data_IF_393379453434
#
_entry.id   IF_393379453434
#
_cell.length_a   1.000
_cell.length_b   1.000
_cell.length_c   1.000
_cell.angle_alpha   90.00
_cell.angle_beta   90.00
_cell.angle_gamma   90.00
#
_symmetry.space_group_name_H-M   'P 1'
#
loop_
_entity.id
_entity.type
_entity.pdbx_description
1 polymer ?
#
# COMPACT_ATOMS: atom_id res chain seq x y z
N UNK A 1 75.75 28.07 -28.03
CA UNK A 1 75.37 29.33 -27.29
C UNK A 1 73.59 28.97 -26.90
N UNK A 2 73.74 29.45 -25.03
CA UNK A 2 73.04 29.00 -24.62
C UNK A 2 71.78 30.26 -23.90
N UNK A 3 70.77 29.30 -23.11
CA UNK A 3 69.84 30.21 -22.45
C UNK A 3 68.98 31.24 -22.63
N UNK A 4 67.94 31.09 -22.82
CA UNK A 4 67.08 31.93 -21.07
C UNK A 4 65.70 30.99 -21.54
N UNK A 5 65.02 30.56 -20.36
CA UNK A 5 64.62 30.62 -19.65
C UNK A 5 63.27 32.03 -19.03
N UNK A 6 61.89 31.21 -19.20
CA UNK A 6 61.37 32.05 -18.35
C UNK A 6 59.91 31.44 -18.16
N UNK A 7 59.82 30.81 -16.94
CA UNK A 7 58.78 30.10 -16.50
C UNK A 7 57.11 31.35 -16.66
N UNK A 8 56.39 30.82 -16.86
CA UNK A 8 55.13 31.62 -16.53
C UNK A 8 53.92 30.58 -16.26
N UNK A 9 53.97 29.71 -14.88
CA UNK A 9 52.91 29.64 -14.26
C UNK A 9 51.82 30.23 -13.93
N UNK A 10 50.49 29.41 -14.67
CA UNK A 10 49.30 30.64 -13.68
C UNK A 10 48.09 29.40 -14.36
N UNK A 11 48.01 28.36 -13.15
CA UNK A 11 46.54 28.07 -13.12
C UNK A 11 45.50 27.37 -13.91
N UNK A 12 45.65 25.88 -14.32
CA UNK A 12 44.45 25.59 -14.77
C UNK A 12 43.33 25.75 -13.74
N UNK A 13 42.49 26.33 -13.75
CA UNK A 13 41.14 26.30 -13.06
C UNK A 13 40.06 24.85 -13.32
N UNK A 14 39.94 23.76 -12.98
CA UNK A 14 39.24 22.89 -13.25
C UNK A 14 37.54 23.50 -12.78
N UNK A 15 37.31 23.55 -13.61
CA UNK A 15 35.74 24.28 -13.89
C UNK A 15 35.32 22.70 -13.30
N UNK A 16 34.77 22.51 -11.68
CA UNK A 16 33.70 21.85 -11.54
C UNK A 16 32.37 22.02 -11.92
N UNK A 17 31.70 21.30 -12.78
CA UNK A 17 30.37 20.74 -13.46
C UNK A 17 29.42 20.64 -11.78
N UNK A 18 29.19 21.86 -11.19
CA UNK A 18 27.86 21.75 -10.36
C UNK A 18 26.59 21.22 -11.21
N UNK A 19 26.89 19.48 -11.77
CA UNK A 19 25.66 18.97 -11.78
C UNK A 19 24.26 19.28 -10.37
N UNK A 20 23.57 20.17 -10.81
CA UNK A 20 22.39 20.24 -10.53
C UNK A 20 21.76 18.82 -10.64
N UNK A 21 21.76 17.85 -9.53
CA UNK A 21 20.68 17.07 -9.67
C UNK A 21 19.13 16.69 -8.53
N UNK A 22 18.62 17.24 -9.80
CA UNK A 22 17.48 17.60 -9.44
C UNK A 22 16.44 16.32 -9.21
N UNK A 23 16.43 15.50 -7.91
CA UNK A 23 16.20 14.26 -7.50
C UNK A 23 14.44 14.69 -7.87
N UNK A 24 13.65 14.34 -8.99
CA UNK A 24 12.50 13.81 -8.65
C UNK A 24 12.25 12.42 -8.01
N UNK A 25 11.85 12.88 -7.03
CA UNK A 25 11.53 11.58 -6.16
C UNK A 25 10.77 11.01 -6.48
N UNK A 26 10.27 9.79 -7.84
CA UNK A 26 9.18 8.61 -7.89
C UNK A 26 9.46 8.29 -7.21
N UNK A 27 8.55 8.14 -6.18
CA UNK A 27 7.70 7.20 -5.27
C UNK A 27 7.34 6.19 -6.07
N UNK A 28 8.11 4.89 -6.64
CA UNK A 28 7.89 3.57 -6.47
C UNK A 28 6.80 2.85 -5.62
N UNK A 29 5.58 3.05 -5.64
CA UNK A 29 4.92 2.54 -5.32
C UNK A 29 4.68 1.16 -5.17
N UNK A 30 5.14 0.33 -4.21
CA UNK A 30 5.03 -1.11 -3.88
C UNK A 30 3.43 -1.32 -3.73
N UNK A 31 3.08 -2.46 -4.68
CA UNK A 31 1.37 -2.41 -3.91
C UNK A 31 1.24 -2.96 -2.94
N UNK A 32 0.39 -2.60 -2.25
CA UNK A 32 0.42 -3.26 -0.65
C UNK A 32 -0.20 -4.53 -0.43
N UNK A 33 0.07 -5.50 0.18
CA UNK A 33 0.26 -7.00 0.06
C UNK A 33 -1.45 -7.18 -0.02
N UNK A 34 -2.29 -7.73 -0.15
CA UNK A 34 -3.47 -7.89 -0.28
C UNK A 34 -3.71 -8.86 1.13
N UNK A 35 -5.02 -8.23 1.67
CA UNK A 35 -5.29 -8.64 2.99
C UNK A 35 -5.42 -10.42 2.88
N UNK A 36 -5.73 -11.39 3.18
CA UNK A 36 -6.12 -12.80 3.30
C UNK A 36 -7.57 -12.80 3.30
N UNK A 37 -7.85 -13.86 2.33
CA UNK A 37 -9.19 -13.67 2.11
C UNK A 37 -10.00 -12.71 1.01
N UNK A 38 -8.98 -11.61 0.46
CA UNK A 38 -9.56 -10.94 -0.47
C UNK A 38 -9.46 -11.46 -2.14
N UNK A 39 -10.79 -12.20 -2.52
CA UNK A 39 -10.78 -12.78 -3.19
C UNK A 39 -10.38 -12.51 -4.92
N UNK A 40 -10.09 -11.01 -5.38
CA UNK A 40 -9.85 -10.47 -6.13
C UNK A 40 -8.67 -9.54 -6.59
N UNK A 41 -8.15 -10.19 -8.09
CA UNK A 41 -6.65 -9.42 -7.85
C UNK A 41 -6.53 -7.90 -7.80
N UNK A 42 -5.46 -7.80 -7.54
CA UNK A 42 -4.94 -6.07 -7.24
C UNK A 42 -4.70 -5.81 -8.39
N UNK A 43 -4.61 -6.05 -9.36
CA UNK A 43 -4.06 -5.96 -10.35
C UNK A 43 -5.42 -6.33 -11.69
N UNK A 44 -5.51 -5.28 -12.94
CA UNK A 44 -6.67 -5.99 -13.96
C UNK A 44 -5.69 -5.79 -15.32
N UNK A 45 -6.27 -6.57 -16.13
CA UNK A 45 -5.73 -6.16 -17.64
C UNK A 45 -6.66 -5.48 -18.63
N UNK A 46 -7.13 -4.74 -19.37
CA UNK A 46 -7.44 -4.30 -20.30
C UNK A 46 -7.10 -4.44 -21.73
N UNK A 47 -7.40 -3.76 -22.65
CA UNK A 47 -7.17 -3.65 -24.36
C UNK A 47 -5.48 -3.00 -24.15
N UNK A 48 -5.12 -1.64 -23.05
CA UNK A 48 -4.38 -1.21 -22.90
C UNK A 48 -3.21 -1.70 -22.09
N UNK A 49 -3.09 -2.48 -21.63
CA UNK A 49 -2.63 -3.83 -21.27
C UNK A 49 -3.18 -4.10 -19.35
N UNK A 50 -1.80 -3.92 -19.02
CA UNK A 50 -1.77 -4.40 -17.14
C UNK A 50 -1.72 -2.85 -16.02
N UNK A 51 -2.70 -3.46 -15.40
CA UNK A 51 -3.04 -1.81 -14.73
C UNK A 51 -2.81 -1.98 -13.49
N UNK A 52 -2.39 -0.98 -12.59
CA UNK A 52 -2.43 -1.77 -10.87
C UNK A 52 -3.81 -0.83 -10.51
N UNK A 53 -4.24 -1.53 -9.04
CA UNK A 53 -5.59 -1.19 -8.70
C UNK A 53 -7.10 -1.27 -9.12
N UNK A 54 -7.12 -2.41 -9.58
CA UNK A 54 -8.54 -3.14 -9.50
C UNK A 54 -9.29 -2.39 -8.29
N UNK A 55 -10.28 -1.88 -9.04
CA UNK A 55 -11.75 -1.29 -7.95
C UNK A 55 -12.39 -2.24 -7.02
N UNK A 56 -12.65 -3.24 -7.34
CA UNK A 56 -13.07 -5.01 -6.45
C UNK A 56 -12.20 -4.95 -5.07
N UNK A 57 -10.77 -4.98 -5.49
CA UNK A 57 -9.99 -5.36 -4.54
C UNK A 57 -9.18 -4.49 -3.86
N UNK A 58 -9.84 -3.12 -4.55
CA UNK A 58 -9.31 -1.40 -3.30
C UNK A 58 -10.94 -1.44 -2.52
N UNK A 59 -11.93 -2.04 -3.09
CA UNK A 59 -12.97 -1.56 -2.10
C UNK A 59 -12.94 -2.75 -0.68
N UNK A 60 -12.24 -4.09 -1.09
CA UNK A 60 -12.29 -5.13 -0.35
C UNK A 60 -11.81 -4.19 0.42
N UNK A 61 -10.14 -4.47 0.30
CA UNK A 61 -9.03 -3.81 1.21
C UNK A 61 -9.64 -3.17 2.11
N UNK A 62 -10.44 -2.12 1.49
CA UNK A 62 -10.77 -0.86 3.03
C UNK A 62 -11.77 -1.58 3.59
N UNK A 63 -12.82 -2.48 3.29
CA UNK A 63 -13.78 -2.73 4.01
C UNK A 63 -13.11 -3.71 5.17
N UNK A 64 -11.79 -4.52 4.86
CA UNK A 64 -11.32 -5.30 5.74
C UNK A 64 -10.45 -4.24 6.78
N UNK A 65 -9.76 -3.50 5.91
CA UNK A 65 -8.98 -2.74 6.81
C UNK A 65 -9.29 -1.52 7.91
N UNK A 66 -10.26 -1.09 7.31
CA UNK A 66 -10.70 0.10 8.18
C UNK A 66 -12.22 -0.72 9.27
N UNK A 67 -12.54 -1.75 8.54
CA UNK A 67 -14.07 -2.39 9.12
C UNK A 67 -13.36 -3.74 10.24
N UNK A 68 -12.98 -4.62 9.22
CA UNK A 68 -12.65 -5.91 9.58
C UNK A 68 -13.63 -6.48 8.80
N UNK A 69 -14.29 -6.06 8.17
CA UNK A 69 -15.40 -6.70 7.04
C UNK A 69 -15.00 -7.56 5.90
N UNK A 70 -14.74 -8.47 6.28
CA UNK A 70 -14.67 -9.59 4.83
C UNK A 70 -15.74 -9.69 4.17
N UNK A 71 -15.64 -8.90 2.93
CA UNK A 71 -16.62 -9.10 1.73
C UNK A 71 -16.49 -10.21 0.95
N UNK A 72 -17.99 -10.41 0.50
CA UNK A 72 -18.30 -11.65 -0.10
C UNK A 72 -17.61 -11.61 -1.34
N UNK A 73 -17.33 -12.81 -2.13
CA UNK A 73 -17.33 -12.44 -3.29
C UNK A 73 -18.09 -12.23 -4.42
N UNK A 74 -18.52 -11.05 -4.45
CA UNK A 74 -19.60 -10.54 -5.56
C UNK A 74 -18.86 -10.52 -7.07
N UNK A 75 -17.91 -11.13 -7.15
CA UNK A 75 -17.43 -10.85 -8.38
C UNK A 75 -17.16 -9.19 -8.95
N UNK A 76 -17.20 -9.54 -10.21
CA UNK A 76 -16.96 -8.11 -10.96
C UNK A 76 -17.75 -6.75 -10.46
N UNK A 77 -17.36 -5.61 -10.57
CA UNK A 77 -18.24 -4.64 -10.21
C UNK A 77 -19.35 -4.14 -11.36
N UNK A 78 -20.30 -3.45 -10.83
CA UNK A 78 -21.45 -3.42 -11.51
C UNK A 78 -23.03 -4.35 -11.25
N UNK A 79 -22.56 -5.33 -10.80
CA UNK A 79 -23.80 -6.12 -10.04
C UNK A 79 -23.64 -6.19 -8.20
N UNK A 80 -22.52 -5.31 -7.59
CA UNK A 80 -22.64 -5.68 -6.50
C UNK A 80 -23.75 -5.17 -5.19
N UNK A 81 -24.20 -3.81 -5.95
CA UNK A 81 -25.87 -3.89 -5.25
C UNK A 81 -26.61 -4.53 -5.04
N UNK A 82 -26.96 -5.44 -6.18
CA UNK A 82 -27.89 -6.57 -6.40
C UNK A 82 -27.68 -7.75 -5.88
N UNK A 83 -26.20 -8.26 -5.84
CA UNK A 83 -25.47 -9.61 -4.91
C UNK A 83 -25.58 -9.02 -3.34
N UNK A 84 -25.30 -8.26 -3.27
CA UNK A 84 -25.03 -7.27 -1.47
C UNK A 84 -26.28 -7.55 -0.99
N UNK A 85 -27.68 -7.30 -1.93
CA UNK A 85 -28.69 -7.24 -1.20
C UNK A 85 -29.72 -8.57 -1.27
N UNK A 86 -29.32 -9.13 -2.19
CA UNK A 86 -29.61 -10.73 -1.68
C UNK A 86 -29.11 -11.84 -1.10
N UNK A 87 -27.74 -11.41 -0.85
CA UNK A 87 -27.22 -11.55 1.06
C UNK A 87 -27.43 -10.93 1.86
N UNK A 88 -29.06 -10.15 2.33
CA UNK A 88 -28.96 -9.61 3.17
C UNK A 88 -28.51 -7.82 3.46
N UNK A 89 -27.66 -7.48 2.89
CA UNK A 89 -26.95 -6.28 2.91
C UNK A 89 -27.95 -5.38 2.74
N UNK A 90 -27.79 -3.99 3.71
CA UNK A 90 -28.41 -2.83 3.51
C UNK A 90 -27.82 -1.98 2.23
N UNK A 91 -29.10 -2.04 0.73
CA UNK A 91 -28.56 -1.47 -0.11
C UNK A 91 -29.61 -0.18 -0.64
N UNK A 92 -28.85 1.05 -0.19
CA UNK A 92 -29.77 2.53 -0.85
C UNK A 92 -29.70 2.78 -2.36
N UNK A 93 -30.96 2.54 -2.85
CA UNK A 93 -30.79 3.17 -4.37
C UNK A 93 -30.10 4.47 -4.64
N UNK A 94 -29.41 4.85 -5.66
CA UNK A 94 -29.05 6.42 -5.37
C UNK A 94 -30.68 7.13 -6.20
N UNK A 95 -30.60 7.97 -5.58
CA UNK A 95 -31.64 9.50 -5.82
C UNK A 95 -30.86 10.46 -5.82
N UNK A 96 -31.10 11.75 -6.85
CA UNK A 96 -30.55 13.05 -6.32
C UNK A 96 -30.92 13.29 -5.26
N UNK A 97 -29.78 13.64 -4.44
CA UNK A 97 -29.49 14.30 -3.26
C UNK A 97 -29.47 13.11 -1.47
N UNK A 98 -29.21 12.02 -2.47
CA UNK A 98 -29.23 11.25 -1.20
C UNK A 98 -27.43 10.86 -0.60
N UNK A 99 -27.32 11.03 0.59
CA UNK A 99 -26.24 11.57 1.07
C UNK A 99 -25.99 9.77 1.61
N UNK A 100 -25.20 9.35 1.48
CA UNK A 100 -24.77 7.78 1.93
C UNK A 100 -24.08 8.02 3.42
N UNK A 101 -24.40 6.93 4.46
CA UNK A 101 -23.02 7.25 5.64
C UNK A 101 -21.67 6.91 5.05
N UNK A 102 -20.85 7.64 6.28
CA UNK A 102 -19.59 7.35 6.11
C UNK A 102 -18.86 5.65 5.99
N UNK A 103 -18.05 5.13 5.46
CA UNK A 103 -17.44 4.02 5.28
C UNK A 103 -18.90 3.22 4.88
N UNK A 104 -19.02 3.57 3.48
CA UNK A 104 -20.09 2.55 3.08
C UNK A 104 -19.30 2.63 1.54
N UNK A 105 -19.97 1.57 0.42
CA UNK A 105 -19.53 1.18 -0.78
C UNK A 105 -20.36 1.98 -1.88
N UNK A 106 -19.79 2.88 -3.10
CA UNK A 106 -20.87 3.31 -4.09
C UNK A 106 -20.14 2.36 -4.98
N UNK A 107 -21.62 1.68 -6.14
CA UNK A 107 -21.57 1.14 -7.54
C UNK A 107 -21.75 2.17 -8.48
N UNK A 108 -21.23 1.97 -9.17
CA UNK A 108 -21.49 2.28 -11.19
C UNK A 108 -21.44 1.28 -11.93
N UNK A 109 -22.15 1.33 -13.08
CA UNK A 109 -22.22 0.38 -13.97
C UNK A 109 -20.59 -0.05 -14.14
N UNK A 110 -19.66 -0.91 -14.16
CA UNK A 110 -19.02 -1.58 -14.14
C UNK A 110 -17.64 -1.08 -12.83
N UNK A 111 -18.38 -0.33 -12.16
CA UNK A 111 -16.81 0.13 -11.32
C UNK A 111 -17.59 0.33 -9.65
N UNK A 112 -16.72 0.21 -8.91
CA UNK A 112 -16.80 0.63 -7.10
C UNK A 112 -16.03 1.24 -6.90
N UNK A 113 -16.13 2.20 -5.46
CA UNK A 113 -15.18 3.06 -4.54
C UNK A 113 -15.43 2.99 -3.43
N UNK A 114 -14.70 3.20 -2.52
CA UNK A 114 -14.73 3.46 -1.16
C UNK A 114 -15.40 4.96 -0.92
N UNK A 115 -16.78 5.08 0.06
CA UNK A 115 -17.18 6.17 0.16
C UNK A 115 -16.48 6.69 1.63
N UNK A 116 -15.33 7.39 2.24
CA UNK A 116 -14.87 7.77 3.16
C UNK A 116 -15.87 8.46 4.08
N UNK A 117 -16.44 9.74 3.42
CA UNK A 117 -17.29 10.68 4.29
C UNK A 117 -18.32 11.28 3.13
N UNK A 118 -19.07 11.50 3.32
CA UNK A 118 -20.41 11.88 1.99
C UNK A 118 -21.10 13.28 3.10
N UNK A 119 -21.41 14.42 2.47
CA UNK A 119 -22.63 15.29 2.65
C UNK A 119 -24.16 15.81 1.57
N UNK A 120 -24.00 16.83 1.84
CA UNK A 120 -24.93 17.22 0.19
C UNK A 120 -24.39 18.06 -0.80
N UNK A 121 -23.28 18.21 -0.56
CA UNK A 121 -22.53 18.19 -2.02
C UNK A 121 -21.82 17.90 -2.60
N UNK A 122 -21.10 16.77 -1.88
CA UNK A 122 -20.41 15.24 -2.30
C UNK A 122 -19.60 14.38 -1.76
N UNK A 123 -18.82 13.86 -1.97
CA UNK A 123 -18.12 12.64 -0.94
C UNK A 123 -16.71 12.84 -1.46
N UNK A 124 -16.17 12.16 -0.48
CA UNK A 124 -14.50 12.14 -0.44
C UNK A 124 -14.52 10.38 -0.89
N UNK A 125 -13.95 10.11 -1.97
CA UNK A 125 -14.19 9.21 -2.66
C UNK A 125 -12.36 8.08 -2.30
N UNK A 126 -12.58 6.88 -2.39
CA UNK A 126 -11.25 6.23 -2.27
C UNK A 126 -11.27 5.25 -4.00
N UNK A 127 -10.79 4.99 -4.43
CA UNK A 127 -11.05 4.15 -5.44
C UNK A 127 -9.22 3.56 -6.26
N UNK A 128 -9.56 2.54 -7.06
CA UNK A 128 -8.71 2.15 -7.74
C UNK A 128 -8.99 1.97 -9.17
N UNK A 129 -8.13 2.13 -9.73
CA UNK A 129 -8.53 2.25 -11.51
C UNK A 129 -8.95 3.04 -11.82
N UNK A 130 -8.38 4.24 -12.06
CA UNK A 130 -8.81 5.68 -12.33
C UNK A 130 -7.38 6.20 -13.36
N UNK A 131 -8.15 6.74 -13.94
CA UNK A 131 -6.77 6.51 -14.89
C UNK A 131 -6.80 8.71 -14.86
N UNK A 132 -5.66 9.47 -14.20
CA UNK A 132 -5.32 10.44 -14.31
C UNK A 132 -4.10 10.76 -15.24
N UNK A 133 -4.19 11.67 -15.43
CA UNK A 133 -3.26 11.83 -16.86
C UNK A 133 -2.66 11.52 -17.76
N UNK A 134 -3.36 10.05 -18.12
CA UNK A 134 -3.30 9.10 -18.75
C UNK A 134 -2.68 7.90 -18.23
N UNK A 135 -2.17 8.02 -17.00
CA UNK A 135 -1.81 6.64 -16.14
C UNK A 135 -2.98 6.40 -15.13
N UNK A 136 -2.73 4.78 -15.19
CA UNK A 136 -3.97 4.24 -14.12
C UNK A 136 -3.12 4.68 -12.35
N UNK A 137 -3.64 4.62 -11.97
CA UNK A 137 -3.04 4.82 -10.48
C UNK A 137 -4.13 3.70 -9.38
N UNK A 138 -3.26 3.08 -8.79
CA UNK A 138 -3.82 2.12 -7.93
C UNK A 138 -4.83 2.16 -6.99
N UNK A 139 -4.28 3.54 -5.88
CA UNK A 139 -5.28 3.80 -5.13
C UNK A 139 -5.23 5.17 -5.30
N UNK A 140 -6.78 6.03 -5.47
CA UNK A 140 -6.66 7.44 -5.30
C UNK A 140 -7.67 7.85 -4.73
N UNK A 141 -7.61 8.92 -3.80
CA UNK A 141 -8.26 9.61 -2.99
C UNK A 141 -8.79 11.16 -3.66
N UNK A 142 -9.97 11.41 -3.35
CA UNK A 142 -10.62 12.38 -3.68
C UNK A 142 -11.85 13.10 -3.54
N UNK A 143 -12.03 14.40 -3.01
CA UNK A 143 -13.78 15.22 -3.12
C UNK A 143 -13.91 15.19 -4.19
N UNK A 144 -14.89 14.65 -4.59
CA UNK A 144 -15.93 14.75 -5.58
C UNK A 144 -17.37 15.43 -5.58
N UNK A 145 -17.57 16.31 -6.12
CA UNK A 145 -19.62 16.90 -5.71
C UNK A 145 -19.96 16.10 -6.66
N UNK A 146 -21.16 15.73 -6.00
CA UNK A 146 -21.98 14.86 -7.05
C UNK A 146 -22.49 15.04 -8.42
N UNK A 147 -22.32 16.07 -8.68
CA UNK A 147 -21.98 16.25 -10.31
C UNK A 147 -20.73 16.18 -11.52
N UNK A 148 -19.60 16.27 -10.14
CA UNK A 148 -18.86 15.50 -10.99
C UNK A 148 -18.55 13.55 -11.05
N UNK A 149 -19.19 12.96 -10.00
CA UNK A 149 -19.67 11.85 -9.95
C UNK A 149 -20.26 11.44 -11.17
N UNK A 150 -21.54 11.98 -10.97
CA UNK A 150 -22.01 11.63 -12.41
C UNK A 150 -21.79 12.08 -13.96
N UNK A 151 -20.76 13.27 -13.87
CA UNK A 151 -20.08 13.24 -15.20
C UNK A 151 -19.10 12.43 -15.12
N UNK A 152 -18.63 11.82 -14.47
CA UNK A 152 -17.44 10.87 -14.14
C UNK A 152 -17.78 9.23 -15.32
N UNK A 153 -18.61 8.82 -14.22
CA UNK A 153 -19.37 7.64 -14.67
C UNK A 153 -20.82 7.29 -14.82
N UNK A 154 -21.53 8.54 -14.80
CA UNK A 154 -23.14 8.26 -14.45
C UNK A 154 -23.84 8.47 -12.93
N UNK A 155 -25.08 8.09 -13.33
CA UNK A 155 -25.38 8.14 -12.10
C UNK A 155 -24.98 6.84 -11.28
N UNK A 156 -24.43 6.64 -10.04
CA UNK A 156 -24.65 5.66 -9.05
C UNK A 156 -25.61 5.09 -9.16
N UNK A 157 -25.78 3.47 -9.06
CA UNK A 157 -26.73 2.07 -8.57
C UNK A 157 -27.14 2.52 -7.96
N UNK A 158 -26.11 2.99 -6.73
CA UNK A 158 -26.27 3.14 -5.47
C UNK A 158 -25.54 2.44 -4.30
N UNK A 159 -25.58 2.68 -2.90
CA UNK A 159 -24.68 2.66 -1.98
C UNK A 159 -25.05 1.17 -0.84
N UNK A 160 -24.25 0.17 -0.96
CA UNK A 160 -24.08 -0.52 0.03
C UNK A 160 -23.42 -0.37 1.35
N UNK A 161 -24.64 -0.46 2.88
CA UNK A 161 -24.10 -0.03 3.86
C UNK A 161 -23.21 -1.07 4.55
N UNK A 162 -22.28 -1.16 5.35
CA UNK A 162 -21.60 -1.81 6.25
C UNK A 162 -21.83 -1.86 7.44
N UNK A 163 -22.42 -0.59 8.12
CA UNK A 163 -23.29 -0.21 9.08
C UNK A 163 -24.29 -1.89 9.75
N UNK A 164 -23.57 -2.42 10.77
CA UNK A 164 -24.44 -3.22 11.54
C UNK A 164 -23.83 -4.79 11.37
N UNK A 165 -22.80 -4.79 10.16
CA UNK A 165 -22.50 -6.01 9.76
C UNK A 165 -21.96 -6.85 10.77
N UNK A 166 -21.56 -8.15 10.92
CA UNK A 166 -20.67 -8.62 11.73
C UNK A 166 -19.15 -8.11 11.64
N UNK A 167 -18.53 -7.59 11.98
CA UNK A 167 -17.36 -7.37 11.81
C UNK A 167 -16.51 -8.45 12.30
N UNK A 168 -15.33 -9.12 11.02
CA UNK A 168 -14.45 -9.65 11.91
C UNK A 168 -13.36 -9.05 12.57
N UNK A 169 -12.95 -8.96 13.48
CA UNK A 169 -12.03 -8.08 14.08
C UNK A 169 -10.19 -8.03 13.32
N UNK A 170 -10.46 -6.66 12.58
CA UNK A 170 -9.20 -6.35 12.00
C UNK A 170 -7.90 -6.79 13.13
N UNK A 171 -7.08 -7.72 12.22
CA UNK A 171 -5.81 -7.63 13.11
C UNK A 171 -5.36 -6.48 13.90
N UNK A 172 -5.09 -6.44 14.96
CA UNK A 172 -4.81 -5.20 15.78
C UNK A 172 -3.65 -5.66 16.42
N UNK A 173 -2.65 -5.44 14.87
CA UNK A 173 -0.99 -5.86 15.35
C UNK A 173 -0.12 -4.61 14.90
N UNK A 174 0.83 -3.90 16.27
CA UNK A 174 1.29 -3.22 16.19
C UNK A 174 2.88 -3.99 16.18
N UNK A 175 4.09 -3.04 16.45
CA UNK A 175 5.46 -3.47 16.41
C UNK A 175 6.11 -2.51 17.22
N UNK A 176 6.63 -3.28 18.66
CA UNK A 176 7.12 -2.38 19.74
C UNK A 176 8.66 -2.72 19.38
N UNK A 177 9.19 -2.09 20.76
CA UNK A 177 10.57 -2.28 20.95
C UNK A 177 11.71 -2.57 19.95
N UNK A 178 11.77 -2.26 19.09
CA UNK A 178 12.76 -1.93 17.75
C UNK A 178 14.26 -1.59 18.49
N UNK A 179 14.67 -2.38 18.26
CA UNK A 179 16.24 -2.77 18.99
C UNK A 179 17.26 -2.63 17.47
N UNK A 180 18.63 -2.24 17.69
CA UNK A 180 19.83 -2.85 16.92
C UNK A 180 20.84 -4.09 17.86
N UNK A 181 20.49 -5.10 17.43
CA UNK A 181 21.07 -5.93 18.97
C UNK A 181 23.23 -5.79 18.38
N UNK A 182 23.22 -5.52 16.71
CA UNK A 182 24.59 -5.40 16.53
C UNK A 182 24.51 -4.53 15.11
N UNK A 183 25.60 -3.75 14.70
CA UNK A 183 26.38 -3.51 13.89
C UNK A 183 27.45 -3.67 13.65
N UNK A 184 28.08 -4.37 12.56
CA UNK A 184 29.21 -4.68 12.23
C UNK A 184 29.88 -3.96 11.14
N UNK A 185 31.01 -4.04 10.26
CA UNK A 185 31.50 -3.73 8.84
C UNK A 185 30.66 -4.08 7.91
N UNK A 186 30.06 -5.55 8.28
CA UNK A 186 29.60 -6.36 6.82
C UNK A 186 28.11 -6.62 7.03
N UNK A 187 27.66 -6.61 8.36
CA UNK A 187 26.48 -7.22 8.92
C UNK A 187 25.48 -6.20 10.09
N UNK A 188 24.16 -6.89 9.99
CA UNK A 188 23.34 -5.92 11.06
C UNK A 188 22.35 -6.95 11.56
N UNK A 189 22.28 -7.16 12.85
CA UNK A 189 20.76 -7.98 13.48
C UNK A 189 20.01 -6.44 14.14
N UNK A 190 18.55 -6.54 13.20
CA UNK A 190 17.72 -5.83 13.59
C UNK A 190 16.39 -6.71 14.24
N UNK A 191 15.75 -6.01 15.49
CA UNK A 191 15.27 -6.92 16.66
C UNK A 191 13.31 -5.95 16.60
N UNK A 192 12.73 -6.76 16.61
CA UNK A 192 11.39 -6.25 17.39
C UNK A 192 10.75 -7.15 18.01
N UNK A 193 9.91 -6.52 19.13
CA UNK A 193 8.34 -7.41 19.27
C UNK A 193 7.42 -6.82 18.57
N UNK A 194 6.34 -8.30 17.72
CA UNK A 194 5.17 -8.10 17.10
C UNK A 194 4.28 -8.26 18.11
N UNK A 195 3.55 -7.39 18.52
CA UNK A 195 1.92 -7.63 19.51
C UNK A 195 0.76 -8.27 18.36
N UNK A 196 0.56 -9.29 18.79
CA UNK A 196 -0.86 -9.85 18.55
C UNK A 196 -2.07 -10.00 20.07
N UNK A 197 -2.28 -9.22 20.25
CA UNK A 197 -3.43 -9.15 21.52
C UNK A 197 -4.64 -10.02 20.66
N UNK A 198 -4.83 -10.33 19.64
CA UNK A 198 -6.25 -11.13 19.32
C UNK A 198 -5.73 -12.40 18.81
N UNK A 199 -4.40 -12.81 18.92
CA UNK A 199 -3.84 -14.20 19.21
C UNK A 199 -3.96 -14.89 17.06
N UNK A 200 -4.62 -13.95 16.51
CA UNK A 200 -4.34 -13.48 15.23
C UNK A 200 -3.52 -15.17 15.02
N UNK A 201 -3.50 -15.77 13.65
CA UNK A 201 -2.60 -16.45 13.18
C UNK A 201 -1.81 -15.85 12.41
N UNK A 202 -0.09 -16.13 12.80
CA UNK A 202 1.51 -15.51 12.64
C UNK A 202 1.47 -16.64 12.09
N UNK A 203 1.29 -16.68 10.22
CA UNK A 203 2.12 -17.14 9.56
C UNK A 203 3.63 -17.07 8.40
N UNK A 204 4.22 -15.55 8.65
CA UNK A 204 5.36 -15.36 8.61
C UNK A 204 5.67 -14.20 9.19
N UNK A 205 7.46 -14.42 9.16
CA UNK A 205 7.92 -12.92 9.76
C UNK A 205 9.35 -12.45 8.60
N UNK A 206 9.36 -11.74 8.52
CA UNK A 206 10.35 -11.44 7.71
C UNK A 206 11.10 -9.66 7.50
N UNK A 207 12.04 -9.28 6.69
CA UNK A 207 12.93 -8.13 6.42
C UNK A 207 12.73 -7.73 5.17
N UNK A 208 12.77 -6.34 5.11
CA UNK A 208 13.37 -5.69 3.24
C UNK A 208 14.49 -4.80 3.53
N UNK A 209 15.38 -5.20 3.09
CA UNK A 209 16.47 -4.47 3.25
C UNK A 209 16.76 -3.44 1.39
N UNK A 210 16.79 -1.87 2.34
CA UNK A 210 17.10 -1.15 1.15
C UNK A 210 18.18 -0.37 1.12
N UNK A 211 18.74 0.71 -0.17
CA UNK A 211 19.83 0.82 -0.67
C UNK A 211 19.45 2.67 0.61
N UNK A 212 20.28 3.95 0.38
CA UNK A 212 19.97 5.03 0.83
C UNK A 212 19.26 5.68 0.07
N UNK A 213 19.15 5.48 -1.23
CA UNK A 213 18.23 5.78 -2.19
C UNK A 213 16.63 5.77 -2.14
N UNK A 214 16.42 4.01 -1.43
CA UNK A 214 15.05 3.55 -1.11
C UNK A 214 14.98 2.38 -2.17
N UNK A 215 16.00 1.92 -2.83
CA UNK A 215 15.60 1.10 -3.65
C UNK A 215 16.14 -0.51 -2.89
N UNK A 216 14.89 -1.33 -3.22
CA UNK A 216 14.99 -2.63 -2.59
C UNK A 216 16.04 -3.68 -3.21
N UNK A 217 17.32 -4.01 -2.24
CA UNK A 217 18.57 -4.22 -2.17
C UNK A 217 18.28 -5.92 -2.21
N UNK A 218 17.17 -6.56 -1.35
CA UNK A 218 17.14 -7.41 -0.35
C UNK A 218 15.97 -7.76 0.58
N UNK A 219 14.86 -8.72 0.02
CA UNK A 219 14.06 -9.30 1.26
C UNK A 219 14.48 -10.67 1.79
N UNK A 220 14.28 -11.02 2.79
CA UNK A 220 13.84 -12.31 3.27
C UNK A 220 12.50 -12.51 3.68
N UNK A 221 12.20 -13.85 4.05
CA UNK A 221 10.64 -14.13 4.38
C UNK A 221 10.74 -15.55 5.30
N UNK A 222 10.52 -15.86 6.63
CA UNK A 222 10.64 -16.82 6.74
C UNK A 222 8.86 -17.29 7.29
N UNK A 223 8.65 -19.00 7.27
CA UNK A 223 6.93 -19.00 7.36
C UNK A 223 7.46 -19.18 9.09
N UNK A 224 6.44 -19.26 9.30
CA UNK A 224 6.22 -19.44 11.14
C UNK A 224 4.49 -19.82 11.28
N UNK A 225 4.32 -20.45 12.41
CA UNK A 225 2.90 -21.14 12.67
C UNK A 225 2.42 -20.92 14.09
N UNK A 226 2.45 -19.39 14.57
CA UNK A 226 2.20 -19.02 16.29
C UNK A 226 0.79 -18.67 15.83
N UNK A 227 0.13 -18.39 17.30
CA UNK A 227 -1.00 -17.97 17.52
C UNK A 227 -0.70 -16.97 18.92
N UNK A 228 0.02 -16.77 18.95
CA UNK A 228 0.81 -16.03 20.18
C UNK A 228 0.43 -14.69 20.52
N UNK A 229 0.15 -13.84 21.77
CA UNK A 229 0.18 -12.64 22.38
C UNK A 229 0.97 -11.67 21.88
N UNK A 230 1.85 -12.04 21.25
CA UNK A 230 3.11 -11.29 20.52
C UNK A 230 4.08 -12.72 20.47
N UNK A 231 5.31 -12.35 19.30
CA UNK A 231 6.09 -12.72 19.08
C UNK A 231 7.65 -11.84 19.23
N UNK A 232 8.63 -12.37 19.33
CA UNK A 232 10.31 -11.38 19.29
C UNK A 232 10.63 -11.98 17.96
N UNK A 233 11.19 -10.74 17.35
CA UNK A 233 11.56 -11.36 15.58
C UNK A 233 12.89 -10.31 15.73
N UNK A 234 14.14 -11.45 15.42
CA UNK A 234 15.55 -10.68 14.53
C UNK A 234 15.41 -11.08 13.65
N UNK A 235 16.24 -10.33 12.20
CA UNK A 235 16.82 -10.69 11.20
C UNK A 235 17.88 -10.08 11.18
N UNK A 236 19.00 -10.52 10.97
CA UNK A 236 20.44 -11.05 10.42
C UNK A 236 20.57 -11.07 8.74
N UNK A 237 21.26 -9.96 8.97
CA UNK A 237 21.68 -9.55 6.83
C UNK A 237 22.48 -10.73 6.62
N UNK A 238 23.79 -11.38 7.32
CA UNK A 238 24.49 -12.32 7.10
C UNK A 238 23.52 -13.83 7.02
N UNK A 239 23.45 -13.75 8.03
CA UNK A 239 22.26 -15.29 8.48
C UNK A 239 21.13 -15.71 7.64
N UNK A 240 19.96 -14.68 7.80
CA UNK A 240 18.73 -14.37 7.14
C UNK A 240 18.68 -14.23 5.78
N UNK A 241 19.11 -13.17 5.74
CA UNK A 241 19.07 -12.44 4.28
C UNK A 241 20.28 -12.94 3.29
N UNK A 242 21.24 -13.94 3.67
CA UNK A 242 22.09 -13.59 2.99
C UNK A 242 22.77 -12.99 1.99
N UNK A 243 23.02 -11.75 2.60
CA UNK A 243 23.32 -11.05 2.16
C UNK A 243 24.79 -10.22 3.05
N UNK A 244 26.02 -9.17 2.55
CA UNK A 244 27.03 -8.67 2.78
C UNK A 244 26.87 -7.25 2.56
N UNK A 245 26.55 -6.86 4.00
CA UNK A 245 26.90 -5.05 3.75
C UNK A 245 28.41 -4.25 3.02
N UNK A 246 28.33 -3.51 2.55
CA UNK A 246 29.55 -2.96 2.50
C UNK A 246 29.54 -1.68 3.51
N UNK A 247 30.86 -1.71 3.55
CA UNK A 247 31.44 -1.32 4.72
C UNK A 247 31.10 0.64 4.61
N UNK A 248 30.76 1.02 5.15
CA UNK A 248 30.61 2.74 5.63
C UNK A 248 29.37 2.95 4.55
N UNK A 249 28.30 2.01 4.17
CA UNK A 249 27.09 2.64 3.14
C UNK A 249 26.59 2.21 3.94
N UNK A 250 25.14 3.79 4.00
CA UNK A 250 23.81 3.65 4.74
C UNK A 250 22.60 2.72 3.69
N UNK A 251 22.20 1.86 4.95
CA UNK A 251 20.93 1.12 4.42
C UNK A 251 19.67 1.52 4.76
N UNK A 252 18.68 1.16 4.46
CA UNK A 252 17.14 1.70 5.23
C UNK A 252 16.61 0.15 5.89
N UNK A 253 15.67 -0.10 6.39
CA UNK A 253 15.54 -1.49 6.76
C UNK A 253 13.82 -1.51 7.20
N UNK A 254 13.34 -2.40 7.33
CA UNK A 254 11.66 -2.78 7.69
C UNK A 254 11.51 -3.98 8.21
N UNK A 255 11.23 -4.19 9.39
CA UNK A 255 10.97 -5.48 9.96
C UNK A 255 8.78 -5.56 9.64
N UNK A 256 9.05 -7.17 8.57
CA UNK A 256 7.08 -7.03 8.81
C UNK A 256 6.71 -8.06 9.39
N UNK A 257 5.34 -8.85 10.14
CA UNK A 257 4.87 -9.75 10.19
C UNK A 257 3.32 -10.04 9.19
N UNK A 258 3.06 -11.48 8.64
CA UNK A 258 2.04 -11.85 7.88
C UNK A 258 0.89 -12.35 9.66
N UNK A 259 0.12 -11.73 9.83
CA UNK A 259 -1.04 -12.24 10.79
C UNK A 259 -2.10 -11.79 10.13
N UNK A 260 -2.85 -12.78 10.62
CA UNK A 260 -4.45 -13.54 9.90
C UNK A 260 -3.98 -13.62 8.33
N UNK A 261 -2.78 -13.62 8.16
CA UNK A 261 -2.05 -13.75 6.24
C UNK A 261 -2.52 -12.64 5.72
N UNK A 262 -2.50 -11.19 6.49
CA UNK A 262 -1.95 -9.98 6.20
C UNK A 262 -0.44 -9.61 6.69
N UNK A 263 -0.28 -8.56 6.00
CA UNK A 263 1.51 -8.39 6.21
C UNK A 263 1.18 -6.39 6.68
N UNK A 264 1.91 -6.80 8.16
CA UNK A 264 1.90 -5.42 8.80
C UNK A 264 3.37 -5.08 9.12
#
# INVERSE_FOLDING_TARGET
MGRKNKRKIQKAVSLLWVSVLVISTIFQYQPAKASVGNPYPQTYSDGEGYHPGNCTWQVWEEAYTRLGIQLPNWGNAGGWCNRARSEGYTVVDYTDGAVPPDNCIIEWSGHVAWVLSADSVGANIREGNIKLNGAYQAVHEQWWSWEQLRRYRGNPKGFIILNGIPVTPAPSVSFTDFNQNGVWDTNAEMYTKVMNPNREAISAVGCYLYDANGALVKSYTENCSYDLSYINYNCNINNDMKYTLMPGTTYKFELFAVVGGKEY
#
